data_IF_155926039307
#
_entry.id   IF_155926039307
#
_cell.length_a   1.000
_cell.length_b   1.000
_cell.length_c   1.000
_cell.angle_alpha   90.00
_cell.angle_beta   90.00
_cell.angle_gamma   90.00
#
_symmetry.space_group_name_H-M   'P 1'
#
loop_
_entity.id
_entity.type
_entity.pdbx_description
1 polymer ?
#
# COMPACT_ATOMS: atom_id res chain seq x y z
N UNK A 1 -17.73 4.57 2.30
CA UNK A 1 -16.30 4.66 1.96
C UNK A 1 -15.84 4.72 0.29
N UNK A 2 -14.77 5.80 0.04
CA UNK A 2 -14.39 6.43 -0.73
C UNK A 2 -13.69 5.83 -1.72
N UNK A 3 -13.67 5.74 -2.79
CA UNK A 3 -12.66 5.02 -3.97
C UNK A 3 -10.87 5.16 -3.38
N UNK A 4 -10.60 5.92 -2.56
CA UNK A 4 -9.08 5.86 -1.97
C UNK A 4 -8.97 5.15 -0.79
N UNK A 5 -10.44 4.72 -0.20
CA UNK A 5 -10.12 3.85 1.17
C UNK A 5 -10.22 2.36 0.83
N UNK A 6 -10.75 1.88 -0.65
CA UNK A 6 -10.31 0.28 -1.08
C UNK A 6 -9.30 0.45 -1.45
N UNK A 7 -8.75 1.30 -2.30
CA UNK A 7 -7.06 1.10 -2.70
C UNK A 7 -6.28 1.36 -1.58
N UNK A 8 -6.19 1.44 -0.49
CA UNK A 8 -5.44 1.70 0.54
C UNK A 8 -5.41 0.40 1.38
N UNK A 9 -6.95 0.11 1.78
CA UNK A 9 -7.08 -1.05 2.91
C UNK A 9 -6.87 -2.84 1.87
N UNK A 10 -7.59 -2.43 0.18
CA UNK A 10 -7.56 -3.87 -0.52
C UNK A 10 -5.83 -4.86 0.13
N UNK A 11 -4.89 -4.13 -0.29
CA UNK A 11 -3.79 -4.98 -0.07
C UNK A 11 -3.76 -5.07 1.54
N UNK A 12 -3.99 -5.14 2.62
CA UNK A 12 -3.99 -4.71 3.99
C UNK A 12 -5.33 -6.36 3.85
N UNK A 13 -6.43 -6.63 3.53
CA UNK A 13 -7.76 -7.18 3.53
C UNK A 13 -6.96 -8.73 2.50
N UNK A 14 -5.90 -8.40 2.15
CA UNK A 14 -4.72 -9.45 0.92
C UNK A 14 -4.41 -9.99 2.51
N UNK A 15 -3.25 -9.56 3.06
CA UNK A 15 -2.54 -9.81 3.88
C UNK A 15 -3.43 -10.67 4.84
N UNK A 16 -4.26 -10.24 5.51
CA UNK A 16 -4.83 -11.07 6.09
C UNK A 16 -5.61 -12.39 5.72
N UNK A 17 -5.75 -12.21 4.44
CA UNK A 17 -6.34 -13.46 3.39
C UNK A 17 -5.68 -14.46 3.96
N UNK A 18 -3.85 -14.12 3.97
CA UNK A 18 -3.05 -14.66 2.97
C UNK A 18 -2.58 -15.15 4.82
N UNK A 19 -2.38 -14.33 5.66
CA UNK A 19 -2.21 -15.31 7.24
C UNK A 19 -3.01 -16.38 8.14
N UNK A 20 -4.85 -16.61 6.92
CA UNK A 20 -5.74 -16.96 7.47
C UNK A 20 -5.18 -18.65 6.47
N UNK A 21 -4.34 -18.54 5.93
CA UNK A 21 -4.14 -19.70 4.33
C UNK A 21 -4.06 -19.78 3.53
N UNK A 22 -4.61 -18.43 2.96
CA UNK A 22 -4.79 -18.23 1.35
C UNK A 22 -3.40 -18.40 0.68
N UNK A 23 -3.26 -18.59 -0.55
CA UNK A 23 -2.29 -18.95 -1.10
C UNK A 23 -1.40 -17.69 -1.54
N UNK A 24 -0.58 -17.38 -0.92
CA UNK A 24 0.40 -16.12 -0.53
C UNK A 24 0.52 -15.43 -2.04
N UNK A 25 1.66 -15.84 -3.53
CA UNK A 25 1.66 -15.12 -4.67
C UNK A 25 -0.27 -15.10 -5.18
N UNK A 26 -1.04 -15.80 -5.38
CA UNK A 26 -1.86 -15.91 -6.32
C UNK A 26 -3.06 -14.71 -5.34
N UNK A 27 -3.06 -14.59 -3.79
CA UNK A 27 -3.62 -13.56 -3.17
C UNK A 27 -2.74 -12.28 -3.32
N UNK A 28 -1.48 -11.64 -3.64
CA UNK A 28 -1.02 -10.64 -3.51
C UNK A 28 -0.98 -10.24 -4.90
N UNK A 29 -1.19 -11.37 -5.51
CA UNK A 29 -1.34 -11.14 -7.50
C UNK A 29 -2.59 -10.41 -7.60
N UNK A 30 -3.65 -10.71 -7.21
CA UNK A 30 -5.18 -10.57 -7.17
C UNK A 30 -5.36 -9.22 -7.14
N UNK A 31 -4.78 -9.11 -5.53
CA UNK A 31 -4.62 -7.44 -4.67
C UNK A 31 -3.73 -6.64 -5.75
N UNK A 32 -2.94 -6.94 -6.12
CA UNK A 32 -1.84 -5.95 -6.74
C UNK A 32 -2.65 -5.45 -8.27
N UNK A 33 -3.08 -6.50 -8.82
CA UNK A 33 -4.09 -6.37 -9.86
C UNK A 33 -5.66 -5.78 -9.45
N UNK A 34 -5.88 -5.79 -8.81
CA UNK A 34 -7.67 -5.05 -8.46
C UNK A 34 -6.90 -3.50 -8.48
N UNK A 35 -6.08 -3.37 -7.55
CA UNK A 35 -5.38 -1.94 -7.25
C UNK A 35 -5.26 -0.61 -8.17
N UNK A 36 -4.11 -1.69 -9.39
CA UNK A 36 -3.89 -1.41 -10.66
C UNK A 36 -5.30 -0.87 -11.37
N UNK A 37 -6.01 -1.94 -11.31
CA UNK A 37 -7.71 -1.87 -12.15
C UNK A 37 -8.32 -0.20 -11.55
N UNK A 38 -8.38 -0.57 -9.81
CA UNK A 38 -9.19 0.54 -9.27
C UNK A 38 -8.13 2.48 -9.54
N UNK A 39 -6.92 1.87 -9.29
CA UNK A 39 -6.18 3.46 -9.83
C UNK A 39 -6.55 3.66 -10.91
N UNK A 40 -6.50 2.88 -12.64
CA UNK A 40 -6.71 3.24 -13.55
C UNK A 40 -8.50 3.53 -13.55
N UNK A 41 -9.38 3.17 -13.19
CA UNK A 41 -10.88 3.54 -12.91
C UNK A 41 -10.52 5.01 -12.43
N UNK A 42 -10.11 5.28 -11.56
CA UNK A 42 -9.69 6.90 -10.75
C UNK A 42 -9.20 7.47 -11.48
N UNK A 43 -8.17 6.73 -12.37
CA UNK A 43 -7.52 7.87 -13.70
C UNK A 43 -8.22 8.80 -14.67
N UNK A 44 -9.31 7.89 -15.04
CA UNK A 44 -10.39 7.83 -16.36
C UNK A 44 -11.42 9.02 -15.50
N UNK A 45 -11.33 9.12 -14.35
CA UNK A 45 -12.38 10.06 -13.43
C UNK A 45 -11.92 10.83 -12.93
N UNK A 46 -10.49 11.18 -12.92
CA UNK A 46 -9.56 12.09 -12.43
C UNK A 46 -10.39 14.09 -13.06
N UNK A 47 -10.26 13.82 -14.58
CA UNK A 47 -10.66 15.28 -15.36
C UNK A 47 -12.18 15.72 -14.43
N UNK A 48 -12.64 14.89 -14.55
CA UNK A 48 -14.31 15.27 -14.12
C UNK A 48 -14.29 15.43 -12.92
N UNK A 49 -13.10 15.08 -12.39
CA UNK A 49 -13.54 15.69 -10.42
C UNK A 49 -12.33 17.07 -10.25
N UNK A 50 -11.43 17.04 -11.12
CA UNK A 50 -11.09 18.35 -11.18
C UNK A 50 -11.89 19.59 -11.35
N UNK A 51 -12.81 19.21 -12.51
CA UNK A 51 -13.91 19.99 -12.99
C UNK A 51 -14.83 20.44 -11.76
N UNK A 52 -15.23 19.35 -10.90
CA UNK A 52 -16.30 19.44 -9.90
C UNK A 52 -15.72 20.02 -8.59
N UNK A 53 -14.50 19.78 -7.85
CA UNK A 53 -14.00 19.70 -6.57
C UNK A 53 -13.09 20.33 -6.27
N UNK A 54 -12.34 20.94 -7.28
CA UNK A 54 -11.12 21.93 -6.98
C UNK A 54 -9.76 21.36 -6.52
N UNK A 55 -9.07 21.28 -5.95
CA UNK A 55 -7.62 20.95 -6.16
C UNK A 55 -7.25 19.49 -4.91
N UNK A 56 -8.51 18.93 -4.32
CA UNK A 56 -8.20 18.14 -3.44
C UNK A 56 -9.62 17.29 -4.09
N UNK A 57 -8.93 16.01 -4.72
CA UNK A 57 -10.10 15.17 -5.20
C UNK A 57 -9.93 13.43 -3.85
N UNK A 58 -11.49 12.92 -4.34
CA UNK A 58 -11.70 11.97 -4.04
C UNK A 58 -12.18 12.12 -2.34
N UNK A 59 -11.74 13.15 -1.53
CA UNK A 59 -11.58 13.51 -0.26
C UNK A 59 -12.63 12.47 0.64
N UNK A 60 -11.76 11.84 1.75
CA UNK A 60 -12.93 11.33 3.01
C UNK A 60 -12.22 12.05 3.77
N UNK A 61 -13.23 12.05 4.53
CA UNK A 61 -12.83 12.03 6.32
C UNK A 61 -13.59 11.75 7.14
N UNK A 62 -13.38 10.46 8.51
CA UNK A 62 -13.66 9.82 9.52
C UNK A 62 -13.22 10.66 11.07
N UNK A 63 -13.72 11.01 11.39
CA UNK A 63 -13.58 11.98 12.98
C UNK A 63 -13.30 10.23 13.71
N UNK A 64 -12.15 10.06 13.89
CA UNK A 64 -11.67 9.01 15.24
C UNK A 64 -11.40 9.13 16.33
N UNK A 65 -10.79 10.84 17.04
CA UNK A 65 -10.89 11.18 18.00
C UNK A 65 -11.41 12.78 18.10
N UNK A 66 -12.23 13.16 18.89
CA UNK A 66 -12.58 14.68 18.82
C UNK A 66 -11.28 15.50 20.20
N UNK A 67 -10.92 14.89 20.60
CA UNK A 67 -9.36 15.51 21.52
C UNK A 67 -8.74 14.28 21.75
N UNK A 68 -7.64 14.36 21.08
CA UNK A 68 -6.75 15.08 20.03
C UNK A 68 -7.99 14.68 18.97
N UNK A 69 -7.89 16.32 17.97
CA UNK A 69 -8.22 16.25 16.88
C UNK A 69 -7.81 15.30 15.74
N UNK A 70 -8.17 13.84 15.58
CA UNK A 70 -7.58 13.16 14.80
C UNK A 70 -9.11 12.69 13.96
N UNK A 71 -8.72 12.55 12.38
CA UNK A 71 -9.44 12.33 11.80
C UNK A 71 -8.07 10.99 10.45
N UNK A 72 -9.57 10.06 10.41
CA UNK A 72 -8.58 9.10 8.71
C UNK A 72 -9.31 10.25 7.80
N UNK A 73 -8.05 11.00 7.12
CA UNK A 73 -8.98 11.14 6.03
C UNK A 73 -7.92 11.17 4.86
N UNK A 74 -8.37 11.23 4.05
CA UNK A 74 -8.00 11.09 2.63
C UNK A 74 -8.24 11.97 1.63
N UNK A 75 -7.33 11.72 0.63
CA UNK A 75 -7.67 13.25 -0.77
C UNK A 75 -6.42 13.01 -1.36
N UNK A 76 -6.72 12.80 -2.87
CA UNK A 76 -5.56 13.14 -3.79
C UNK A 76 -5.57 14.65 -4.17
N UNK A 77 -4.21 15.10 -4.22
CA UNK A 77 -4.26 15.91 -4.86
C UNK A 77 -2.97 15.68 -6.53
N UNK A 78 -3.00 16.14 -7.55
CA UNK A 78 -1.79 16.07 -8.56
C UNK A 78 -0.58 15.25 -8.24
N UNK A 79 0.31 15.39 -7.41
CA UNK A 79 1.37 14.98 -7.29
C UNK A 79 1.17 13.33 -6.21
N UNK A 80 0.04 13.46 -5.33
CA UNK A 80 -0.49 12.27 -4.80
C UNK A 80 -0.87 11.22 -5.79
N UNK A 81 -1.74 11.62 -6.70
CA UNK A 81 -1.86 10.81 -7.90
C UNK A 81 -1.16 9.83 -8.20
N UNK A 82 0.34 10.85 -8.83
CA UNK A 82 1.27 10.05 -9.68
C UNK A 82 1.91 9.27 -8.60
N UNK A 83 1.98 9.32 -7.39
CA UNK A 83 2.28 8.73 -6.15
C UNK A 83 1.87 6.95 -6.04
N UNK A 84 0.53 7.77 -6.08
CA UNK A 84 -0.03 5.91 -5.75
C UNK A 84 -0.15 5.53 -6.66
N UNK A 85 -0.40 6.03 -8.38
CA UNK A 85 -0.15 5.19 -9.67
C UNK A 85 1.28 4.38 -9.56
N UNK A 86 2.29 5.30 -9.37
CA UNK A 86 3.69 4.73 -9.09
C UNK A 86 3.55 3.06 -8.75
N UNK A 87 2.73 3.87 -6.83
CA UNK A 87 2.82 2.55 -5.83
C UNK A 87 2.18 1.11 -6.59
N UNK A 88 1.25 1.47 -7.05
CA UNK A 88 0.58 0.45 -7.40
C UNK A 88 1.41 -0.46 -8.41
N UNK A 89 1.75 0.02 -9.21
CA UNK A 89 2.74 -0.05 -10.47
C UNK A 89 3.64 -1.07 -9.80
N UNK A 90 4.43 -0.51 -8.90
CA UNK A 90 5.88 -0.96 -8.38
C UNK A 90 5.17 -2.26 -7.69
N UNK A 91 4.03 -2.27 -6.71
CA UNK A 91 4.11 -3.27 -6.16
C UNK A 91 3.57 -4.59 -7.04
N UNK A 92 2.71 -4.21 -8.23
CA UNK A 92 2.44 -5.32 -9.41
C UNK A 92 3.74 -5.82 -9.57
N UNK A 93 4.84 -5.47 -10.09
CA UNK A 93 5.72 -5.66 -10.41
C UNK A 93 6.73 -6.09 -9.30
N UNK A 94 7.13 -6.09 -8.28
CA UNK A 94 7.80 -6.80 -7.16
C UNK A 94 6.44 -8.01 -6.60
N UNK A 95 5.74 -7.86 -7.08
CA UNK A 95 5.04 -9.40 -7.04
C UNK A 95 5.29 -10.46 -8.22
N UNK A 96 5.33 -9.58 -9.36
CA UNK A 96 5.47 -10.46 -10.86
C UNK A 96 7.28 -10.84 -10.74
N UNK A 97 7.96 -10.09 -10.77
CA UNK A 97 9.03 -9.98 -11.07
C UNK A 97 9.96 -10.98 -9.44
N UNK A 98 9.27 -11.21 -8.43
CA UNK A 98 9.35 -12.52 -7.51
C UNK A 98 10.03 -13.64 -7.74
N UNK A 99 11.14 -14.25 -6.76
CA UNK A 99 11.98 -15.46 -7.25
C UNK A 99 10.98 -16.45 -7.20
N UNK A 100 11.01 -17.60 -7.86
CA UNK A 100 10.38 -18.64 -8.06
C UNK A 100 9.97 -19.43 -6.36
N UNK A 101 9.13 -19.07 -6.15
CA UNK A 101 8.29 -20.07 -4.45
C UNK A 101 10.14 -20.57 -4.05
N UNK A 102 10.22 -21.77 -4.94
CA UNK A 102 11.42 -22.84 -3.96
C UNK A 102 12.62 -21.74 -4.04
N UNK A 103 12.43 -20.52 -4.09
CA UNK A 103 14.16 -19.75 -4.14
C UNK A 103 13.70 -18.97 -2.97
N UNK A 104 12.80 -18.89 -2.45
CA UNK A 104 12.23 -17.85 -1.22
C UNK A 104 13.06 -18.69 -0.26
N UNK A 105 14.03 -18.40 0.38
CA UNK A 105 14.21 -18.61 1.47
C UNK A 105 13.78 -18.15 2.85
N UNK A 106 13.04 -19.10 3.45
CA UNK A 106 12.03 -18.85 4.36
C UNK A 106 10.54 -19.06 4.53
N UNK A 107 10.21 -17.89 5.08
CA UNK A 107 7.92 -17.80 4.86
C UNK A 107 8.17 -17.32 3.60
N UNK A 108 6.93 -18.12 2.72
CA UNK A 108 6.48 -17.38 1.38
C UNK A 108 5.35 -16.74 2.35
N UNK A 109 4.72 -16.90 3.28
CA UNK A 109 3.36 -15.81 3.58
C UNK A 109 3.97 -14.64 4.19
N UNK A 110 5.22 -14.62 4.65
CA UNK A 110 6.18 -13.85 5.24
C UNK A 110 6.35 -12.28 4.01
N UNK A 111 6.76 -13.29 3.07
CA UNK A 111 7.60 -12.34 1.80
C UNK A 111 6.27 -11.65 1.33
N UNK A 112 5.32 -12.29 0.87
CA UNK A 112 4.01 -11.54 0.27
C UNK A 112 3.54 -10.71 1.23
N UNK A 113 2.90 -11.18 2.39
CA UNK A 113 2.52 -10.32 3.46
C UNK A 113 3.28 -8.75 3.82
N UNK A 114 4.55 -8.84 3.52
CA UNK A 114 5.48 -7.79 3.99
C UNK A 114 5.13 -6.85 2.42
N UNK A 115 5.71 -7.62 0.94
CA UNK A 115 5.15 -6.76 0.13
C UNK A 115 3.88 -5.88 0.09
N UNK A 116 2.90 -6.62 0.40
CA UNK A 116 1.54 -5.96 0.58
C UNK A 116 1.75 -4.89 1.92
N UNK A 117 1.95 -5.17 2.61
CA UNK A 117 2.44 -4.23 4.10
C UNK A 117 3.02 -2.98 3.45
N UNK A 118 3.92 -2.96 2.85
CA UNK A 118 4.86 -2.05 2.42
C UNK A 118 3.87 -0.92 1.26
N UNK A 119 3.20 -1.98 0.44
CA UNK A 119 2.23 -1.28 -0.67
C UNK A 119 0.93 -0.25 0.18
N UNK A 120 0.32 -1.18 1.55
CA UNK A 120 -0.79 -0.42 2.32
C UNK A 120 -0.19 0.88 3.10
N UNK A 121 1.14 1.15 3.47
CA UNK A 121 1.69 1.97 4.06
C UNK A 121 2.30 3.03 3.03
N UNK A 122 2.71 2.31 2.01
CA UNK A 122 3.22 3.94 1.11
C UNK A 122 1.75 4.65 0.48
N UNK A 123 0.77 3.39 -0.15
CA UNK A 123 -0.56 4.28 -0.32
C UNK A 123 -1.54 5.41 0.39
N UNK A 124 -1.35 4.77 2.11
CA UNK A 124 -1.88 5.40 2.67
C UNK A 124 -1.28 6.81 3.64
N UNK A 125 -0.01 6.76 3.01
CA UNK A 125 1.04 7.99 3.70
C UNK A 125 0.52 8.46 2.27
N UNK A 126 0.64 8.32 1.21
CA UNK A 126 0.60 9.56 0.08
C UNK A 126 -1.08 9.64 0.00
N UNK A 127 -1.99 8.67 0.32
CA UNK A 127 -3.43 9.20 0.34
C UNK A 127 -4.07 10.10 1.39
N UNK A 128 -2.77 10.08 2.53
CA UNK A 128 -3.36 10.82 3.99
C UNK A 128 -3.17 12.05 3.93
N UNK A 129 -4.17 13.33 4.17
CA UNK A 129 -3.68 14.36 4.49
C UNK A 129 -4.32 14.89 5.99
N UNK A 130 -4.37 13.90 6.95
CA UNK A 130 -3.96 14.20 8.55
C UNK A 130 -2.07 13.52 8.79
N UNK A 131 -1.85 14.41 9.45
CA UNK A 131 -0.19 14.30 9.57
C UNK A 131 -0.40 13.22 10.28
N UNK A 132 -0.59 12.88 11.50
CA UNK A 132 -0.91 11.62 12.37
C UNK A 132 -0.75 10.40 11.38
N UNK A 133 -1.82 10.11 10.85
CA UNK A 133 -2.02 8.94 9.94
C UNK A 133 -1.19 9.00 8.62
N UNK A 134 -0.47 10.12 8.06
CA UNK A 134 0.18 10.00 7.30
C UNK A 134 2.18 9.39 7.89
N UNK A 135 1.85 10.03 8.91
CA UNK A 135 2.95 9.12 9.41
C UNK A 135 2.67 7.90 10.47
N UNK A 136 1.42 7.65 10.72
CA UNK A 136 1.57 5.98 10.81
C UNK A 136 1.50 5.10 9.63
N UNK A 137 0.87 5.59 8.58
CA UNK A 137 1.15 4.71 7.07
C UNK A 137 2.72 4.46 6.96
N UNK A 138 3.65 5.73 7.48
CA UNK A 138 5.23 5.46 6.79
C UNK A 138 5.50 4.46 7.77
N UNK A 139 5.59 4.63 8.76
CA UNK A 139 6.31 3.60 9.74
C UNK A 139 5.38 2.21 9.76
N UNK A 140 4.10 1.99 9.36
CA UNK A 140 3.58 0.61 8.34
C UNK A 140 4.54 -0.02 7.42
N UNK A 141 5.00 0.86 6.43
CA UNK A 141 5.82 0.48 5.33
C UNK A 141 7.03 0.24 5.92
N UNK A 142 7.70 0.85 6.59
CA UNK A 142 9.31 0.72 7.26
C UNK A 142 9.45 -0.57 8.06
N UNK A 143 8.52 -0.96 8.63
CA UNK A 143 8.93 -2.38 9.75
C UNK A 143 8.90 -3.43 8.82
N UNK A 144 7.97 -4.04 7.33
CA UNK A 144 7.63 -4.89 6.61
C UNK A 144 9.11 -4.43 6.12
N UNK A 145 9.56 -3.47 5.06
CA UNK A 145 10.84 -2.85 4.80
C UNK A 145 11.91 -3.56 5.51
N UNK A 146 12.43 -3.22 6.59
CA UNK A 146 13.44 -4.25 7.41
C UNK A 146 13.46 -5.36 7.47
N UNK A 147 12.19 -5.90 7.53
CA UNK A 147 11.84 -7.29 7.66
C UNK A 147 12.11 -7.93 6.15
N UNK A 148 11.67 -7.41 5.22
CA UNK A 148 12.49 -7.27 3.85
C UNK A 148 13.54 -7.91 3.46
N UNK A 149 14.61 -7.04 4.18
CA UNK A 149 16.40 -6.47 4.10
C UNK A 149 16.26 -7.99 4.87
N UNK A 150 16.64 -7.74 6.21
CA UNK A 150 16.99 -8.67 6.71
C UNK A 150 17.14 -10.09 6.69
N UNK A 151 15.92 -10.77 6.11
CA UNK A 151 15.62 -12.23 5.76
C UNK A 151 15.82 -12.25 4.46
N UNK A 152 15.24 -11.85 3.61
CA UNK A 152 15.29 -11.65 1.88
C UNK A 152 16.50 -11.12 1.29
N UNK A 153 17.29 -10.06 1.95
CA UNK A 153 18.16 -9.18 1.07
C UNK A 153 19.29 -10.39 0.61
N UNK A 154 19.91 -10.17 -0.01
CA UNK A 154 21.52 -10.84 -0.72
C UNK A 154 22.30 -9.68 0.23
N UNK A 155 23.69 -11.13 0.19
CA UNK A 155 24.68 -10.96 1.27
C UNK A 155 24.65 -11.02 2.73
N UNK A 156 26.13 -11.44 3.05
CA UNK A 156 26.35 -12.11 4.63
C UNK A 156 26.03 -10.70 5.34
N UNK A 157 26.13 -9.23 5.09
CA UNK A 157 25.93 -7.82 5.95
C UNK A 157 24.74 -7.60 5.91
N UNK A 158 23.17 -8.31 5.23
CA UNK A 158 21.93 -8.18 5.16
C UNK A 158 21.15 -7.60 6.75
N UNK A 159 21.70 -7.93 7.71
CA UNK A 159 21.47 -8.02 8.70
C UNK A 159 21.69 -6.47 9.52
N UNK A 160 22.73 -6.10 9.30
CA UNK A 160 23.19 -4.66 9.65
C UNK A 160 22.78 -3.75 8.71
N UNK A 161 22.67 -3.79 7.38
CA UNK A 161 22.28 -3.22 6.27
C UNK A 161 20.57 -2.61 6.24
N UNK A 162 19.74 -3.77 6.93
CA UNK A 162 18.50 -3.38 7.66
C UNK A 162 18.44 -2.57 8.96
N UNK A 163 19.19 -2.51 9.56
CA UNK A 163 19.28 -1.56 10.76
C UNK A 163 19.88 0.28 10.09
#
# INVERSE_FOLDING_TARGET
MTYVEFIVFAPLLAVLAILFGSPARATALVAAVFNVAAVILMAVRYPFEVESNGQVLFASSHNLLKSPNLNLAFGLDGVSFVLVVLTVLVTLAAVIASPAESKIKGNIKLYYSSSLLISTGALGAFCATDLFFFYAFHELALIPTFLMIGIFGNGEDRKRTAW
#
